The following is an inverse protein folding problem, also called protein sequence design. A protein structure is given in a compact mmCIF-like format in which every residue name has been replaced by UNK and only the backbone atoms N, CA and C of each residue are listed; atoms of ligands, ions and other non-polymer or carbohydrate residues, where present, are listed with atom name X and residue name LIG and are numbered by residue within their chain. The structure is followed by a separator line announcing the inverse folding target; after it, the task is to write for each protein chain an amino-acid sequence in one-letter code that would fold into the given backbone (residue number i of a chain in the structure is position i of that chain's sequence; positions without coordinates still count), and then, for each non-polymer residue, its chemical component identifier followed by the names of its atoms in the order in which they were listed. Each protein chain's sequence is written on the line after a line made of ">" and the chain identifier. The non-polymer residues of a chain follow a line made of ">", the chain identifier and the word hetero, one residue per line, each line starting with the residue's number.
data_IF_902348501964
#
_entry.id   IF_902348501964
#
_cell.length_a   1.000
_cell.length_b   1.000
_cell.length_c   1.000
_cell.angle_alpha   90.00
_cell.angle_beta   90.00
_cell.angle_gamma   90.00
#
_symmetry.space_group_name_H-M   'P 1'
#
loop_
_entity.id
_entity.type
_entity.pdbx_description
1 polymer ?
#
# COMPACT_ATOMS: atom_id res chain seq x y z
N UNK A 1 7.32 28.61 17.49
CA UNK A 1 8.81 27.77 16.67
C UNK A 1 9.65 28.54 18.26
N UNK A 2 9.45 29.41 19.18
CA UNK A 2 10.46 29.82 20.20
C UNK A 2 10.61 28.46 21.05
N UNK A 3 11.69 28.39 21.40
CA UNK A 3 11.97 27.22 22.04
C UNK A 3 12.56 25.62 20.82
N UNK A 4 12.72 25.87 20.17
CA UNK A 4 13.36 25.04 18.83
C UNK A 4 14.95 25.81 18.16
N UNK A 5 15.35 25.02 18.18
CA UNK A 5 16.63 25.12 16.73
C UNK A 5 15.74 26.13 15.25
N UNK A 6 16.78 26.79 14.83
CA UNK A 6 16.53 27.50 13.43
C UNK A 6 16.18 26.30 12.61
N UNK A 7 15.45 26.61 11.46
CA UNK A 7 14.94 25.23 10.46
C UNK A 7 16.39 24.87 9.68
N UNK A 8 16.93 23.98 9.56
CA UNK A 8 17.93 23.89 8.71
C UNK A 8 17.46 23.64 7.12
N UNK A 9 18.34 23.76 5.94
CA UNK A 9 18.38 24.06 4.53
C UNK A 9 17.25 22.55 4.22
N UNK A 10 17.38 21.39 4.74
CA UNK A 10 16.63 20.29 4.76
C UNK A 10 15.23 20.33 4.67
N UNK A 11 14.70 21.34 5.67
CA UNK A 11 13.57 21.92 6.13
C UNK A 11 12.58 22.82 5.03
N UNK A 12 13.44 23.49 3.87
CA UNK A 12 13.03 24.28 3.25
C UNK A 12 11.90 24.19 2.36
N UNK A 13 11.65 23.09 2.31
CA UNK A 13 10.33 22.47 1.87
C UNK A 13 8.77 22.66 2.60
N UNK A 14 9.01 22.96 3.77
CA UNK A 14 8.08 22.85 4.73
C UNK A 14 7.91 24.49 4.33
N UNK A 15 6.28 24.89 4.54
CA UNK A 15 5.96 25.88 4.49
C UNK A 15 5.08 26.19 5.71
N UNK A 16 4.88 27.60 6.40
CA UNK A 16 4.04 27.77 7.78
C UNK A 16 5.28 27.05 9.10
N UNK A 17 4.23 26.53 10.09
CA UNK A 17 5.14 26.22 11.54
C UNK A 17 5.39 24.49 11.80
N UNK A 18 5.98 23.75 10.69
CA UNK A 18 5.74 22.74 10.26
C UNK A 18 7.19 22.47 10.32
N UNK A 19 8.00 21.61 11.27
CA UNK A 19 9.48 20.82 11.48
C UNK A 19 9.90 19.68 11.34
N UNK A 20 10.45 19.00 10.74
CA UNK A 20 11.06 17.70 10.23
C UNK A 20 11.52 17.38 12.00
N UNK A 21 10.72 16.87 12.60
CA UNK A 21 11.17 15.95 14.11
C UNK A 21 12.92 15.25 14.18
N UNK A 22 13.44 15.05 12.83
CA UNK A 22 14.99 14.76 12.99
C UNK A 22 15.70 15.87 12.96
N UNK A 23 15.56 16.82 12.65
CA UNK A 23 16.18 18.14 12.59
C UNK A 23 15.85 19.46 13.53
N UNK A 24 14.59 18.90 14.06
CA UNK A 24 14.35 20.43 15.37
C UNK A 24 15.05 19.56 16.90
N UNK A 25 15.78 20.43 17.26
CA UNK A 25 16.07 20.54 19.02
C UNK A 25 15.71 21.58 19.71
N UNK A 26 15.81 20.85 21.09
CA UNK A 26 15.39 22.60 21.84
C UNK A 26 16.28 22.96 22.14
N UNK A 27 16.02 24.05 21.88
CA UNK A 27 17.04 25.67 22.37
C UNK A 27 17.07 26.19 23.50
N UNK A 28 15.47 25.91 23.97
CA UNK A 28 15.25 26.75 25.51
C UNK A 28 14.55 25.81 25.94
N UNK A 29 14.77 24.93 27.01
CA UNK A 29 14.20 24.16 27.92
C UNK A 29 12.76 25.03 28.41
N UNK A 30 13.34 26.38 28.92
CA UNK A 30 12.12 27.06 29.83
C UNK A 30 10.93 27.39 29.34
N UNK A 31 10.78 27.09 28.10
CA UNK A 31 9.71 27.94 26.70
C UNK A 31 9.04 26.18 26.71
N UNK A 32 7.55 25.98 26.73
CA UNK A 32 6.74 25.01 26.58
C UNK A 32 6.60 25.01 25.01
N UNK A 33 6.70 23.64 24.38
CA UNK A 33 6.73 23.84 23.26
C UNK A 33 5.55 22.36 22.71
N UNK A 34 4.22 23.06 22.20
CA UNK A 34 3.21 22.33 21.67
C UNK A 34 3.42 21.52 20.50
N UNK A 35 3.09 20.48 19.88
CA UNK A 35 3.12 19.69 18.69
C UNK A 35 2.24 18.92 18.45
N UNK A 36 1.88 19.00 17.38
CA UNK A 36 0.58 17.99 17.03
C UNK A 36 1.00 17.25 15.23
N UNK A 37 1.55 16.22 15.93
CA UNK A 37 1.74 14.71 14.50
C UNK A 37 1.57 15.39 13.22
N UNK A 38 1.40 15.48 11.77
CA UNK A 38 0.49 15.70 10.42
C UNK A 38 -0.11 14.60 10.78
N UNK A 39 -1.07 14.07 11.20
CA UNK A 39 -2.41 13.26 10.67
C UNK A 39 -2.53 13.12 9.48
N UNK A 40 -1.85 12.97 7.87
CA UNK A 40 -2.50 12.67 6.43
C UNK A 40 -2.96 11.47 6.86
N UNK A 41 -4.11 11.33 6.02
CA UNK A 41 -4.65 10.14 5.78
C UNK A 41 -3.51 9.67 4.24
N UNK A 42 -3.06 8.54 4.41
CA UNK A 42 -2.11 8.29 3.06
C UNK A 42 -3.21 8.25 2.28
N UNK A 43 -2.94 8.46 1.21
CA UNK A 43 -3.70 8.44 -0.18
C UNK A 43 -2.86 7.11 -0.79
N UNK A 44 -3.41 6.40 -1.01
CA UNK A 44 -2.64 5.50 -1.99
C UNK A 44 -2.90 5.13 -3.23
N UNK A 45 -2.14 5.65 -3.99
CA UNK A 45 -2.67 5.51 -5.66
C UNK A 45 -2.96 4.48 -6.12
N UNK A 46 -4.12 4.75 -6.50
CA UNK A 46 -4.96 3.45 -7.09
C UNK A 46 -4.67 3.26 -8.68
N UNK A 47 -4.54 4.37 -9.62
CA UNK A 47 -4.53 4.24 -11.15
C UNK A 47 -3.19 3.77 -11.53
N UNK A 48 -3.17 2.84 -12.39
CA UNK A 48 -2.37 1.74 -12.81
C UNK A 48 -2.23 2.47 -14.35
N UNK A 49 -0.88 2.71 -15.30
CA UNK A 49 -0.90 2.92 -16.59
C UNK A 49 -1.59 1.64 -17.21
N UNK A 50 -2.72 1.99 -18.32
CA UNK A 50 -3.42 0.67 -18.70
C UNK A 50 -1.85 0.08 -20.14
N UNK A 51 -2.22 -1.11 -19.72
CA UNK A 51 -0.66 -1.95 -21.13
C UNK A 51 -1.70 -2.47 -21.69
N UNK A 52 -2.12 -2.93 -23.04
CA UNK A 52 -2.63 -3.86 -23.73
C UNK A 52 -1.57 -5.32 -23.90
N UNK A 53 -2.19 -6.20 -22.82
CA UNK A 53 -1.68 -7.66 -22.67
C UNK A 53 -2.81 -8.31 -23.39
N UNK A 54 -2.02 -9.36 -24.19
CA UNK A 54 -3.02 -10.97 -24.49
C UNK A 54 -3.40 -11.43 -23.70
N UNK A 55 -4.14 -11.65 -22.88
CA UNK A 55 -4.38 -12.87 -21.75
C UNK A 55 -4.51 -14.41 -22.20
N UNK A 56 -3.46 -14.68 -21.33
CA UNK A 56 -3.38 -16.54 -21.21
C UNK A 56 -3.76 -16.72 -19.96
N UNK A 57 -4.96 -16.98 -19.50
CA UNK A 57 -5.53 -17.30 -18.37
C UNK A 57 -5.63 -18.78 -17.96
N UNK A 58 -5.15 -19.53 -16.88
CA UNK A 58 -4.95 -21.06 -16.36
C UNK A 58 -6.63 -21.02 -16.55
N UNK A 59 -7.55 -19.84 -15.63
CA UNK A 59 -8.86 -20.29 -15.43
C UNK A 59 -9.56 -19.60 -17.18
N UNK A 60 -9.83 -20.63 -17.82
CA UNK A 60 -10.63 -20.32 -19.25
C UNK A 60 -12.06 -21.01 -19.57
N UNK A 61 -12.74 -20.12 -19.83
CA UNK A 61 -14.26 -20.62 -19.93
C UNK A 61 -14.32 -22.23 -21.76
N UNK A 62 -15.09 -23.11 -21.49
CA UNK A 62 -15.09 -24.23 -22.40
C UNK A 62 -16.93 -23.91 -22.68
N UNK A 63 -17.55 -23.72 -23.57
CA UNK A 63 -18.79 -24.06 -23.59
C UNK A 63 -19.68 -23.40 -22.23
N UNK A 64 -19.99 -24.07 -21.53
CA UNK A 64 -20.66 -23.95 -20.50
C UNK A 64 -20.37 -24.26 -19.37
N UNK A 65 -19.33 -25.05 -19.31
CA UNK A 65 -17.77 -24.94 -18.35
C UNK A 65 -16.61 -24.05 -18.23
N UNK A 66 -16.58 -24.20 -16.78
CA UNK A 66 -15.11 -23.44 -16.40
C UNK A 66 -14.26 -24.06 -16.38
N UNK A 67 -12.86 -24.21 -17.36
CA UNK A 67 -11.84 -24.94 -16.46
C UNK A 67 -10.69 -24.00 -15.90
N UNK A 68 -10.16 -25.29 -15.16
CA UNK A 68 -8.52 -24.36 -14.45
C UNK A 68 -7.83 -25.65 -14.77
N UNK A 69 -6.92 -25.13 -16.16
CA UNK A 69 -5.19 -25.97 -16.18
C UNK A 69 -6.07 -27.30 -17.10
N UNK A 70 -7.87 -26.70 -18.29
CA UNK A 70 -7.64 -27.97 -18.35
C UNK A 70 -8.98 -29.52 -17.95
N UNK A 71 -8.97 -28.71 -16.42
CA UNK A 71 -9.87 -29.22 -15.73
C UNK A 71 -11.40 -28.94 -14.96
N UNK A 72 -12.27 -29.53 -15.68
CA UNK A 72 -13.64 -28.80 -14.70
C UNK A 72 -13.76 -28.39 -13.77
N UNK A 73 -13.79 -27.33 -13.56
CA UNK A 73 -13.87 -26.47 -11.71
C UNK A 73 -15.19 -26.42 -11.90
N UNK A 74 -16.14 -25.85 -12.76
CA UNK A 74 -17.38 -25.00 -12.22
C UNK A 74 -17.82 -24.95 -13.63
N UNK A 75 -19.49 -24.32 -13.50
CA UNK A 75 -20.12 -23.85 -14.32
C UNK A 75 -20.09 -22.61 -15.23
N UNK A 76 -19.97 -22.03 -16.30
CA UNK A 76 -19.76 -20.59 -16.51
C UNK A 76 -21.82 -20.05 -16.27
N UNK A 77 -21.26 -18.64 -15.22
CA UNK A 77 -22.43 -18.25 -14.59
C UNK A 77 -22.25 -16.47 -15.49
N UNK A 78 -21.45 -15.86 -16.13
CA UNK A 78 -21.85 -15.09 -17.13
C UNK A 78 -20.15 -14.00 -17.03
N UNK A 79 -19.06 -14.66 -16.03
CA UNK A 79 -17.98 -13.76 -15.89
C UNK A 79 -17.23 -14.55 -15.51
N UNK A 80 -15.91 -14.71 -15.64
CA UNK A 80 -14.38 -15.04 -14.70
C UNK A 80 -14.10 -14.50 -14.57
N UNK A 81 -13.81 -14.03 -12.83
CA UNK A 81 -12.74 -13.25 -12.33
C UNK A 81 -11.52 -13.60 -11.85
N UNK A 82 -10.36 -12.96 -12.01
CA UNK A 82 -9.04 -13.46 -11.01
C UNK A 82 -8.85 -11.65 -9.97
N UNK A 83 -7.99 -11.63 -9.20
CA UNK A 83 -7.16 -11.07 -8.31
C UNK A 83 -5.84 -10.95 -9.14
N UNK A 84 -5.57 -9.46 -9.37
CA UNK A 84 -4.17 -9.64 -8.72
C UNK A 84 -3.57 -8.34 -7.83
N UNK A 85 -3.09 -9.10 -6.78
CA UNK A 85 -2.52 -8.31 -5.64
C UNK A 85 -1.02 -7.96 -5.46
N UNK A 86 -0.67 -7.03 -5.25
CA UNK A 86 0.55 -6.71 -5.01
C UNK A 86 0.78 -6.19 -3.37
N UNK A 87 1.37 -7.36 -2.83
CA UNK A 87 1.92 -6.91 -1.54
C UNK A 87 3.04 -6.66 -0.83
N UNK A 88 3.02 -5.17 -0.90
CA UNK A 88 3.71 -4.51 -0.23
C UNK A 88 4.28 -3.66 0.87
N UNK A 89 5.23 -3.84 2.10
CA UNK A 89 5.55 -3.88 3.12
C UNK A 89 4.51 -2.45 3.64
N UNK A 90 4.77 -1.73 3.26
CA UNK A 90 3.47 -0.76 3.34
C UNK A 90 1.90 -0.63 3.29
N UNK A 91 1.42 -1.09 2.34
CA UNK A 91 0.67 -1.14 1.04
C UNK A 91 0.16 -2.20 0.47
N UNK A 92 -0.72 -2.71 0.46
CA UNK A 92 -1.87 -3.85 -0.24
C UNK A 92 -2.30 -3.31 -1.42
N UNK A 93 -2.09 -3.48 -2.50
CA UNK A 93 -3.22 -3.04 -3.65
C UNK A 93 -3.82 -4.27 -4.87
N UNK A 94 -4.54 -4.04 -4.80
CA UNK A 94 -5.72 -5.17 -5.55
C UNK A 94 -6.52 -5.06 -7.26
N UNK A 95 -6.18 -5.79 -7.96
CA UNK A 95 -6.96 -5.31 -9.13
C UNK A 95 -8.11 -6.69 -9.32
N UNK A 96 -9.59 -5.85 -9.38
CA UNK A 96 -10.54 -7.41 -9.82
C UNK A 96 -10.06 -7.16 -11.11
N UNK A 97 -10.01 -8.25 -11.69
CA UNK A 97 -9.98 -8.65 -13.15
C UNK A 97 -10.65 -9.65 -13.81
N UNK A 98 -11.17 -9.03 -14.86
CA UNK A 98 -11.94 -9.56 -15.84
C UNK A 98 -10.78 -10.88 -16.70
N UNK A 99 -10.96 -12.39 -16.31
CA UNK A 99 -9.71 -13.31 -17.08
C UNK A 99 -10.13 -13.38 -18.54
N UNK A 100 -11.63 -13.00 -19.28
CA UNK A 100 -12.25 -13.16 -20.74
C UNK A 100 -11.54 -12.12 -21.48
N UNK A 101 -11.61 -10.61 -20.78
CA UNK A 101 -10.99 -9.65 -21.58
C UNK A 101 -9.73 -9.02 -21.10
N UNK A 102 -8.97 -9.40 -19.99
CA UNK A 102 -7.89 -8.81 -19.18
C UNK A 102 -8.44 -7.48 -18.82
N UNK A 103 -10.00 -7.04 -18.75
CA UNK A 103 -10.01 -5.64 -18.36
C UNK A 103 -9.46 -5.70 -16.74
N UNK A 104 -9.26 -4.71 -16.26
CA UNK A 104 -9.58 -4.00 -14.85
C UNK A 104 -10.54 -3.55 -14.54
N UNK A 105 -11.30 -4.40 -13.41
CA UNK A 105 -13.38 -4.22 -13.05
C UNK A 105 -12.89 -3.44 -12.09
N UNK A 106 -11.96 -3.09 -10.67
CA UNK A 106 -11.98 -2.69 -10.14
C UNK A 106 -10.68 -2.36 -9.33
N UNK A 107 -10.13 -1.61 -8.58
CA UNK A 107 -8.98 -0.92 -8.21
C UNK A 107 -8.97 -0.73 -6.66
N UNK A 108 -8.70 -1.56 -5.35
CA UNK A 108 -8.49 -1.66 -4.02
C UNK A 108 -6.89 -1.32 -3.58
N UNK A 109 -6.96 -0.55 -2.82
CA UNK A 109 -5.41 -0.61 -1.93
C UNK A 109 -6.32 -0.13 -0.35
N UNK A 110 -4.85 -0.30 0.81
CA UNK A 110 -4.98 -0.22 1.94
C UNK A 110 -3.72 -0.54 2.50
N UNK A 111 -3.51 0.27 3.77
CA UNK A 111 -2.41 0.02 4.52
C UNK A 111 -1.64 -1.77 4.79
N UNK A 112 -1.19 -2.10 4.78
CA UNK A 112 -0.62 -3.56 5.19
C UNK A 112 -1.11 -3.40 6.93
N UNK A 113 -1.53 -4.52 6.85
CA UNK A 113 -1.82 -4.49 8.14
C UNK A 113 -0.98 -5.00 9.20
N UNK A 114 0.22 -5.72 8.74
CA UNK A 114 1.19 -5.84 9.23
C UNK A 114 2.27 -5.23 9.88
N UNK A 115 2.11 -4.11 9.78
CA UNK A 115 2.67 -3.05 10.37
C UNK A 115 2.61 -3.00 11.51
N UNK A 116 2.19 -4.30 12.29
CA UNK A 116 2.33 -3.67 13.84
C UNK A 116 3.18 -4.60 14.42
N UNK A 117 3.57 -5.60 13.65
CA UNK A 117 4.71 -6.36 13.65
C UNK A 117 6.07 -5.90 13.07
N UNK A 118 6.07 -4.53 12.86
CA UNK A 118 7.39 -4.08 12.23
C UNK A 118 7.45 -2.87 11.59
N UNK A 119 7.88 -1.75 11.43
CA UNK A 119 7.54 -0.82 10.52
C UNK A 119 8.98 -1.11 8.88
N UNK A 120 9.85 -2.10 8.66
CA UNK A 120 10.11 -2.70 7.97
C UNK A 120 9.99 -4.16 7.86
N UNK A 121 10.62 -5.14 7.17
CA UNK A 121 11.23 -6.80 6.55
C UNK A 121 11.62 -6.93 7.98
N UNK A 122 12.76 -6.62 8.04
CA UNK A 122 13.70 -7.23 9.11
C UNK A 122 12.95 -6.81 10.93
N UNK A 123 12.29 -6.07 11.39
CA UNK A 123 11.74 -6.08 11.88
C UNK A 123 10.16 -7.00 12.18
N UNK A 124 9.61 -7.41 11.20
CA UNK A 124 8.60 -7.90 11.40
C UNK A 124 9.00 -9.31 11.27
N UNK A 125 10.48 -9.84 10.30
CA UNK A 125 10.80 -11.26 10.73
C UNK A 125 11.41 -11.29 12.44
N UNK A 126 11.79 -10.20 13.06
CA UNK A 126 12.36 -10.17 14.70
C UNK A 126 10.67 -10.45 15.30
N UNK A 127 9.91 -9.71 15.21
CA UNK A 127 8.67 -9.94 15.51
C UNK A 127 7.82 -11.18 15.84
N UNK A 128 7.97 -12.49 14.72
CA UNK A 128 7.98 -13.41 14.25
C UNK A 128 8.75 -14.48 15.28
N UNK A 129 10.10 -14.31 15.26
CA UNK A 129 11.09 -15.26 16.31
C UNK A 129 10.50 -14.82 17.66
N UNK A 130 9.94 -14.14 18.25
CA UNK A 130 9.81 -14.25 19.44
C UNK A 130 10.93 -14.05 20.28
N UNK A 131 11.28 -13.86 21.47
CA UNK A 131 12.43 -14.25 22.39
C UNK A 131 12.44 -15.38 22.98
N UNK A 132 13.60 -15.60 22.54
CA UNK A 132 14.23 -17.09 23.00
C UNK A 132 13.72 -17.17 24.62
#
# INVERSE_FOLDING_TARGET
>A
MEGLSPPTEAESFLSGNYRLACQAAVADPGTDIEFAPLRRQPRILTQATHRDIDPDPLTVRDGDSVTFDGRSVDRYQGSIYGLAIDVGTTTVAMNLVDLESGGTIHTASFENPQKFGGSDVMNRIAYDGGPN
#
